data_IF_789848593513
#
_entry.id   IF_789848593513
#
_cell.length_a   1.000
_cell.length_b   1.000
_cell.length_c   1.000
_cell.angle_alpha   90.00
_cell.angle_beta   90.00
_cell.angle_gamma   90.00
#
_symmetry.space_group_name_H-M   'P 1'
#
loop_
_entity.id
_entity.type
_entity.pdbx_description
1 polymer ?
#
# COMPACT_ATOMS: atom_id res chain seq x y z
N UNK A 1 -20.16 43.88 18.85
CA UNK A 1 -20.83 43.97 17.15
C UNK A 1 -22.32 44.19 17.65
N UNK A 2 -22.48 44.71 16.70
CA UNK A 2 -24.30 44.86 16.79
C UNK A 2 -24.97 43.94 15.56
N UNK A 3 -25.81 43.52 16.88
CA UNK A 3 -26.14 42.15 16.40
C UNK A 3 -28.07 42.49 15.60
N UNK A 4 -28.76 41.73 15.21
CA UNK A 4 -30.16 41.96 14.83
C UNK A 4 -30.76 40.29 14.52
N UNK A 5 -31.73 40.43 15.34
CA UNK A 5 -32.54 39.08 15.27
C UNK A 5 -33.41 39.50 13.69
N UNK A 6 -33.23 38.38 12.64
CA UNK A 6 -34.29 38.28 11.68
C UNK A 6 -34.76 36.77 11.94
N UNK A 7 -36.39 37.32 11.34
CA UNK A 7 -37.04 36.20 11.48
C UNK A 7 -37.32 35.45 10.03
N UNK A 8 -37.48 33.87 9.71
CA UNK A 8 -37.29 33.60 8.14
C UNK A 8 -38.80 34.06 8.00
N UNK A 9 -38.88 34.04 6.53
CA UNK A 9 -39.69 33.92 5.35
C UNK A 9 -40.59 32.73 5.67
N UNK A 10 -39.90 31.59 5.99
CA UNK A 10 -40.64 30.26 6.50
C UNK A 10 -40.66 29.68 7.33
N UNK A 11 -41.41 30.23 7.97
CA UNK A 11 -42.21 30.23 9.69
C UNK A 11 -41.60 28.60 10.43
N UNK A 12 -41.09 27.64 9.22
CA UNK A 12 -40.49 26.23 9.38
C UNK A 12 -39.25 26.37 10.55
N UNK A 13 -38.57 27.35 9.78
CA UNK A 13 -37.08 28.20 10.33
C UNK A 13 -37.24 28.68 11.61
N UNK A 14 -35.92 28.77 12.51
CA UNK A 14 -35.53 29.65 13.85
C UNK A 14 -35.33 31.20 13.48
N UNK A 15 -35.94 31.79 14.23
CA UNK A 15 -34.92 33.60 13.91
C UNK A 15 -33.59 33.18 14.89
N UNK A 16 -32.89 34.06 13.71
CA UNK A 16 -31.12 34.12 13.48
C UNK A 16 -30.86 35.50 14.24
N UNK A 17 -29.72 35.63 14.81
CA UNK A 17 -29.56 36.72 15.05
C UNK A 17 -27.90 36.67 14.21
N UNK A 18 -28.07 37.86 13.35
CA UNK A 18 -27.10 38.20 12.49
C UNK A 18 -26.60 39.39 12.97
N UNK A 19 -25.09 39.36 12.47
CA UNK A 19 -24.15 40.50 12.37
C UNK A 19 -24.44 42.06 11.07
N UNK A 20 -24.58 43.19 11.90
CA UNK A 20 -24.86 44.36 11.02
C UNK A 20 -24.41 45.10 10.77
N UNK A 21 -23.77 45.28 9.53
CA UNK A 21 -23.09 46.38 9.23
C UNK A 21 -23.24 47.67 8.25
N UNK A 22 -23.08 48.80 8.54
CA UNK A 22 -23.94 50.04 7.79
C UNK A 22 -25.32 49.34 7.91
N UNK A 23 -25.87 49.89 8.90
CA UNK A 23 -27.85 49.38 8.65
C UNK A 23 -28.34 48.02 7.78
N UNK A 24 -27.16 46.69 7.56
CA UNK A 24 -27.57 45.93 6.69
C UNK A 24 -27.04 44.46 6.93
N UNK A 25 -27.77 43.19 7.26
CA UNK A 25 -27.26 41.85 7.09
C UNK A 25 -25.58 42.45 6.52
N UNK A 26 -24.65 41.74 7.33
CA UNK A 26 -23.48 41.87 6.54
C UNK A 26 -23.22 40.46 6.12
N UNK A 27 -22.58 40.41 4.89
CA UNK A 27 -22.52 39.03 3.86
C UNK A 27 -21.11 38.77 3.70
N UNK A 28 -20.90 38.84 4.79
CA UNK A 28 -19.56 37.78 5.10
C UNK A 28 -19.52 36.75 5.87
N UNK A 29 -18.46 35.59 6.18
CA UNK A 29 -18.13 34.49 6.90
C UNK A 29 -19.24 34.28 8.49
N UNK A 30 -19.12 35.52 9.28
CA UNK A 30 -19.78 35.47 10.33
C UNK A 30 -21.38 35.10 10.29
N UNK A 31 -22.01 35.69 9.38
CA UNK A 31 -23.42 35.48 9.03
C UNK A 31 -23.75 34.04 8.60
N UNK A 32 -22.54 33.75 7.70
CA UNK A 32 -22.94 32.53 7.49
C UNK A 32 -22.92 30.91 8.79
N UNK A 33 -21.50 31.45 9.27
CA UNK A 33 -21.31 30.91 11.12
C UNK A 33 -22.47 30.93 11.64
N UNK A 34 -23.01 32.35 11.85
CA UNK A 34 -24.33 32.38 12.72
C UNK A 34 -25.36 31.37 12.49
N UNK A 35 -25.75 31.22 11.09
CA UNK A 35 -26.63 29.83 10.18
C UNK A 35 -26.28 28.49 10.86
N UNK A 36 -24.84 27.93 10.75
CA UNK A 36 -24.60 26.96 10.86
C UNK A 36 -24.56 26.68 12.86
N UNK A 37 -24.79 27.84 13.57
CA UNK A 37 -24.69 27.93 14.96
C UNK A 37 -25.71 28.35 15.12
N UNK A 38 -27.15 28.40 14.68
CA UNK A 38 -28.35 28.61 15.48
C UNK A 38 -29.34 28.15 14.49
N UNK A 39 -29.57 27.76 13.28
CA UNK A 39 -30.30 26.87 12.71
C UNK A 39 -30.32 25.30 12.77
N UNK A 40 -31.54 25.26 13.26
CA UNK A 40 -31.74 23.84 13.86
C UNK A 40 -30.89 22.65 12.87
N UNK A 41 -31.65 22.78 11.75
CA UNK A 41 -31.08 22.11 10.26
C UNK A 41 -29.72 21.98 10.00
N UNK A 42 -29.15 23.05 10.49
CA UNK A 42 -27.35 22.82 9.69
C UNK A 42 -26.73 22.89 10.87
N UNK A 43 -27.30 23.06 12.49
CA UNK A 43 -26.42 22.77 13.77
C UNK A 43 -25.95 21.69 13.87
N UNK A 44 -24.55 21.73 13.78
CA UNK A 44 -23.73 20.26 14.15
C UNK A 44 -23.48 19.59 12.88
N UNK A 45 -23.65 20.05 11.86
CA UNK A 45 -23.26 19.28 10.30
C UNK A 45 -22.32 18.87 9.91
N UNK A 46 -21.59 20.07 9.89
CA UNK A 46 -20.29 20.34 9.06
C UNK A 46 -19.37 19.63 9.76
N UNK A 47 -18.23 18.89 9.35
CA UNK A 47 -16.84 18.50 9.96
C UNK A 47 -16.08 18.23 8.91
N UNK A 48 -14.75 18.26 9.61
CA UNK A 48 -13.40 17.84 8.88
C UNK A 48 -13.19 16.61 9.21
N UNK A 49 -13.43 15.73 7.89
CA UNK A 49 -13.08 14.16 8.08
C UNK A 49 -11.40 14.03 7.70
N UNK A 50 -10.50 13.87 8.80
CA UNK A 50 -9.04 14.07 8.28
C UNK A 50 -8.96 12.37 8.28
N UNK A 51 -8.90 11.41 7.61
CA UNK A 51 -8.83 10.17 6.84
C UNK A 51 -8.65 10.54 5.62
N UNK A 52 -10.43 11.18 5.18
CA UNK A 52 -9.89 11.68 3.50
C UNK A 52 -10.26 13.18 2.84
N UNK A 53 -9.32 13.78 4.05
CA UNK A 53 -9.28 15.37 4.19
C UNK A 53 -10.14 16.11 3.21
N UNK A 54 -11.29 15.72 3.62
CA UNK A 54 -12.86 16.59 2.94
C UNK A 54 -13.29 17.27 4.42
N UNK A 55 -14.03 18.27 3.79
CA UNK A 55 -15.02 18.84 4.46
C UNK A 55 -16.01 18.43 4.15
N UNK A 56 -17.08 17.63 5.54
CA UNK A 56 -18.32 16.42 4.94
C UNK A 56 -19.36 17.31 6.15
N UNK A 57 -20.49 16.62 5.35
CA UNK A 57 -21.47 17.18 6.57
C UNK A 57 -21.69 15.45 6.77
N UNK A 58 -22.38 15.21 8.13
CA UNK A 58 -22.48 14.06 9.26
C UNK A 58 -24.34 14.18 9.37
N UNK A 59 -25.03 14.84 9.33
CA UNK A 59 -26.62 15.00 9.56
C UNK A 59 -27.30 15.47 8.14
N UNK A 60 -28.21 15.24 7.76
CA UNK A 60 -29.17 15.75 6.56
C UNK A 60 -29.37 17.05 6.50
N UNK A 61 -28.94 17.94 5.39
CA UNK A 61 -28.85 19.25 5.41
C UNK A 61 -30.61 19.55 4.93
N UNK A 62 -30.69 20.81 4.63
CA UNK A 62 -32.66 21.54 4.12
C UNK A 62 -32.63 20.84 2.63
N UNK A 63 -31.31 20.78 1.96
CA UNK A 63 -31.38 20.29 0.25
C UNK A 63 -31.16 19.06 -0.01
N UNK A 64 -30.39 18.38 0.88
CA UNK A 64 -29.96 17.13 0.47
C UNK A 64 -29.45 16.09 1.78
N UNK A 65 -29.91 14.64 2.01
CA UNK A 65 -29.97 13.70 2.81
C UNK A 65 -27.98 13.51 2.79
N UNK A 66 -27.58 12.60 4.62
CA UNK A 66 -26.44 12.27 4.86
C UNK A 66 -26.06 10.73 3.98
N UNK A 67 -25.70 10.36 3.03
CA UNK A 67 -25.71 8.98 3.08
C UNK A 67 -24.91 8.21 3.46
N UNK A 68 -23.64 8.98 3.95
CA UNK A 68 -22.76 8.20 4.40
C UNK A 68 -22.94 9.24 5.87
N UNK A 69 -23.28 8.19 7.05
CA UNK A 69 -22.90 9.33 8.45
C UNK A 69 -21.75 8.85 9.25
N UNK A 70 -21.46 7.19 8.75
CA UNK A 70 -19.91 7.20 9.31
C UNK A 70 -18.98 7.99 9.00
N UNK A 71 -18.77 8.94 7.71
CA UNK A 71 -17.41 9.02 6.73
C UNK A 71 -18.05 10.47 6.74
N UNK A 72 -19.07 10.90 6.83
CA UNK A 72 -19.48 11.94 6.70
C UNK A 72 -19.61 11.87 4.87
N UNK A 73 -21.25 12.79 4.55
CA UNK A 73 -21.01 12.72 3.15
C UNK A 73 -20.41 14.10 2.64
N UNK A 74 -19.21 14.09 1.50
CA UNK A 74 -18.58 15.22 1.06
C UNK A 74 -19.20 16.35 0.80
N UNK A 75 -19.28 17.59 1.19
CA UNK A 75 -19.56 19.03 0.98
C UNK A 75 -18.74 19.33 -0.63
N UNK A 76 -19.97 19.52 -1.40
CA UNK A 76 -19.73 19.97 -2.73
C UNK A 76 -20.12 21.29 -3.31
N UNK A 77 -19.58 21.83 -4.69
CA UNK A 77 -19.85 23.44 -5.15
C UNK A 77 -21.65 23.20 -5.06
N UNK A 78 -22.23 22.20 -5.57
CA UNK A 78 -23.61 22.18 -5.21
C UNK A 78 -23.96 22.72 -3.69
N UNK A 79 -23.35 21.97 -2.93
CA UNK A 79 -24.11 22.36 -1.60
C UNK A 79 -23.53 23.83 -0.96
N UNK A 80 -22.98 24.37 -1.73
CA UNK A 80 -22.19 26.06 -1.40
C UNK A 80 -23.64 26.58 -2.06
N UNK A 81 -24.05 26.42 -3.36
CA UNK A 81 -25.19 27.21 -4.01
C UNK A 81 -26.37 26.63 -3.61
N UNK A 82 -26.88 25.51 -3.11
CA UNK A 82 -27.99 25.20 -2.45
C UNK A 82 -27.76 25.66 -1.20
N UNK A 83 -26.92 26.46 -0.21
CA UNK A 83 -26.94 27.04 0.79
C UNK A 83 -27.52 28.64 0.93
N UNK A 84 -26.38 28.60 0.03
CA UNK A 84 -27.07 30.62 -0.68
C UNK A 84 -28.82 30.55 -1.00
N UNK A 85 -29.12 29.95 -1.65
CA UNK A 85 -30.41 29.26 -1.99
C UNK A 85 -31.25 29.64 -0.67
N UNK A 86 -31.17 28.71 0.17
CA UNK A 86 -31.30 28.57 1.39
C UNK A 86 -31.49 29.43 2.17
N UNK A 87 -30.10 30.42 2.29
CA UNK A 87 -29.99 31.97 3.08
C UNK A 87 -30.78 32.71 2.52
N UNK A 88 -30.93 32.92 1.04
CA UNK A 88 -32.11 33.95 0.52
C UNK A 88 -33.65 33.58 0.44
N UNK A 89 -33.76 32.27 0.28
CA UNK A 89 -35.65 32.14 0.55
C UNK A 89 -35.65 32.18 1.79
N UNK A 90 -34.94 31.61 2.93
CA UNK A 90 -35.73 32.19 4.15
C UNK A 90 -35.30 33.27 4.71
N UNK A 91 -33.92 33.88 4.69
CA UNK A 91 -33.72 34.95 5.01
C UNK A 91 -33.32 36.13 4.94
N UNK A 92 -33.67 36.42 3.10
CA UNK A 92 -33.14 37.57 2.51
C UNK A 92 -32.09 37.87 2.17
N UNK A 93 -30.92 37.16 2.20
CA UNK A 93 -29.56 37.23 2.48
C UNK A 93 -28.99 36.44 1.16
N UNK A 94 -28.31 36.96 0.16
CA UNK A 94 -27.36 36.37 -0.43
C UNK A 94 -26.02 36.39 -0.10
N UNK A 95 -24.98 35.37 0.28
CA UNK A 95 -23.94 35.39 0.16
C UNK A 95 -23.03 35.02 -0.88
N UNK A 96 -22.00 35.34 -1.04
CA UNK A 96 -21.02 35.15 -2.15
C UNK A 96 -20.41 33.93 -1.67
N UNK A 97 -20.05 32.88 -3.08
CA UNK A 97 -19.49 31.47 -2.98
C UNK A 97 -18.49 31.73 -2.20
N UNK A 98 -17.48 32.46 -2.58
CA UNK A 98 -16.48 32.41 -1.86
C UNK A 98 -16.47 32.66 -0.07
N UNK A 99 -17.27 33.88 0.05
CA UNK A 99 -17.75 34.02 1.50
C UNK A 99 -18.25 32.76 2.52
N UNK A 100 -18.92 31.98 1.40
CA UNK A 100 -19.88 30.13 2.20
C UNK A 100 -18.64 29.11 2.24
N UNK A 101 -17.67 29.13 1.52
CA UNK A 101 -16.52 27.93 0.95
C UNK A 101 -15.47 28.86 2.13
N UNK A 102 -14.96 29.76 2.80
CA UNK A 102 -14.65 30.19 3.42
C UNK A 102 -15.05 29.82 5.14
N UNK A 103 -16.09 30.27 5.35
CA UNK A 103 -16.84 29.87 6.53
C UNK A 103 -17.08 28.39 6.60
N UNK A 104 -17.64 27.55 6.08
CA UNK A 104 -17.92 25.82 5.98
C UNK A 104 -16.58 25.41 6.09
N UNK A 105 -15.39 26.24 5.49
CA UNK A 105 -14.10 25.29 5.65
C UNK A 105 -13.43 25.58 7.05
N UNK A 106 -13.77 27.43 7.90
CA UNK A 106 -13.73 27.88 9.13
C UNK A 106 -14.27 26.54 10.10
N UNK A 107 -15.71 26.17 10.20
CA UNK A 107 -16.46 25.12 10.67
C UNK A 107 -16.01 24.01 10.58
N UNK A 108 -15.26 23.20 9.16
CA UNK A 108 -15.25 22.43 9.63
C UNK A 108 -14.12 22.17 10.36
N UNK A 109 -12.70 23.11 10.04
CA UNK A 109 -11.63 22.93 10.40
C UNK A 109 -11.85 22.88 12.49
N UNK A 110 -12.76 23.67 12.92
CA UNK A 110 -13.30 23.27 14.02
C UNK A 110 -13.70 22.06 14.63
N UNK A 111 -13.94 21.18 14.15
CA UNK A 111 -14.95 19.95 14.01
C UNK A 111 -14.37 18.73 13.38
N UNK A 112 -12.95 18.99 13.59
CA UNK A 112 -11.98 17.43 13.32
C UNK A 112 -12.85 16.27 13.48
N UNK A 113 -12.68 15.43 12.77
CA UNK A 113 -12.71 13.69 13.42
C UNK A 113 -12.21 12.57 12.45
N UNK A 114 -11.54 11.49 12.85
CA UNK A 114 -11.54 10.40 12.05
C UNK A 114 -12.28 9.50 12.48
N UNK A 115 -12.98 8.70 10.85
CA UNK A 115 -14.29 7.84 11.20
C UNK A 115 -13.59 6.49 12.09
N UNK A 116 -12.23 5.77 11.22
CA UNK A 116 -11.58 5.28 11.92
C UNK A 116 -11.45 5.01 13.65
N UNK A 117 -10.80 5.72 14.10
CA UNK A 117 -10.87 6.23 15.31
C UNK A 117 -12.32 6.53 16.16
N UNK A 118 -13.22 7.10 15.88
CA UNK A 118 -14.71 6.81 15.96
C UNK A 118 -15.20 5.73 16.36
N UNK A 119 -14.54 4.64 14.98
CA UNK A 119 -15.30 3.25 14.91
C UNK A 119 -14.64 2.53 16.19
N UNK A 120 -13.25 2.83 16.08
CA UNK A 120 -12.44 1.94 17.07
C UNK A 120 -12.60 2.25 18.61
N UNK A 121 -13.13 3.41 18.98
CA UNK A 121 -13.04 3.76 20.20
C UNK A 121 -14.52 3.06 20.71
N UNK A 122 -15.42 2.90 19.80
CA UNK A 122 -16.76 2.17 20.17
C UNK A 122 -16.83 0.55 20.31
N UNK A 123 -15.73 0.18 19.81
CA UNK A 123 -15.39 -1.15 19.81
C UNK A 123 -14.86 -2.01 21.75
N UNK A 124 -15.60 -2.91 21.60
CA UNK A 124 -15.33 -3.97 23.07
C UNK A 124 -14.78 -5.30 23.03
N UNK A 125 -13.80 -5.44 23.53
CA UNK A 125 -13.10 -6.29 23.37
C UNK A 125 -13.76 -7.52 24.55
N UNK A 126 -14.09 -8.85 23.91
CA UNK A 126 -14.44 -9.91 24.79
C UNK A 126 -13.56 -10.81 25.75
N UNK A 127 -12.57 -9.89 25.62
CA UNK A 127 -11.20 -10.72 26.38
C UNK A 127 -10.29 -11.93 25.80
N UNK A 128 -10.96 -12.60 24.03
CA UNK A 128 -10.72 -13.96 24.18
C UNK A 128 -9.79 -13.52 22.66
N UNK A 129 -8.39 -13.97 22.63
CA UNK A 129 -7.07 -13.75 22.41
C UNK A 129 -7.68 -14.14 20.37
N UNK A 130 -7.18 -13.84 19.64
CA UNK A 130 -7.55 -13.73 18.35
C UNK A 130 -6.56 -13.29 16.99
N UNK A 131 -6.41 -12.16 17.56
CA UNK A 131 -5.38 -11.33 16.50
C UNK A 131 -3.72 -12.24 15.85
N UNK A 132 -3.59 -13.54 16.55
CA UNK A 132 -2.43 -13.90 16.55
C UNK A 132 -2.69 -15.18 15.60
N UNK A 133 -4.18 -15.32 14.97
CA UNK A 133 -4.55 -16.76 14.41
C UNK A 133 -5.07 -16.30 13.62
N UNK A 134 -5.31 -14.73 12.68
CA UNK A 134 -6.03 -14.99 11.79
C UNK A 134 -6.05 -14.98 10.66
N UNK A 135 -4.73 -15.26 9.96
CA UNK A 135 -4.67 -16.08 9.23
C UNK A 135 -4.06 -17.08 8.53
N UNK A 136 -4.06 -18.16 10.07
CA UNK A 136 -4.72 -19.26 9.73
C UNK A 136 -5.64 -19.89 10.11
N UNK A 137 -6.93 -19.10 10.69
CA UNK A 137 -8.22 -19.45 11.15
C UNK A 137 -8.91 -18.94 9.66
N UNK A 138 -8.56 -18.13 9.05
CA UNK A 138 -9.38 -17.54 7.72
C UNK A 138 -8.74 -17.96 6.88
N UNK A 139 -7.80 -18.08 6.38
CA UNK A 139 -7.08 -18.70 5.00
C UNK A 139 -6.22 -19.47 4.94
N UNK A 140 -6.11 -20.50 5.95
CA UNK A 140 -5.21 -21.65 6.30
C UNK A 140 -3.92 -21.46 6.17
N UNK A 141 -3.21 -20.32 6.48
CA UNK A 141 -1.66 -19.97 6.49
C UNK A 141 -1.01 -21.17 7.62
N UNK A 142 -0.08 -22.02 7.50
CA UNK A 142 0.50 -22.46 8.62
C UNK A 142 0.71 -21.54 9.92
N UNK A 143 0.88 -22.34 10.82
CA UNK A 143 1.36 -21.80 12.40
C UNK A 143 2.38 -21.63 12.70
N UNK A 144 3.64 -21.02 12.57
CA UNK A 144 4.87 -20.70 12.87
C UNK A 144 4.95 -19.27 13.49
N UNK A 145 6.06 -19.31 14.35
CA UNK A 145 6.40 -17.79 14.85
C UNK A 145 6.59 -16.54 14.28
N UNK A 146 6.89 -16.61 12.74
CA UNK A 146 6.69 -15.79 11.92
C UNK A 146 5.30 -15.55 11.53
N UNK A 147 4.43 -16.39 11.13
CA UNK A 147 3.09 -15.78 10.77
C UNK A 147 1.96 -15.44 12.04
N UNK A 148 2.54 -16.23 13.34
CA UNK A 148 1.43 -15.36 14.24
C UNK A 148 2.26 -13.94 14.63
N UNK A 149 3.89 -13.44 14.64
CA UNK A 149 4.11 -12.31 14.50
C UNK A 149 3.32 -11.52 13.55
N UNK A 150 3.63 -11.80 12.50
CA UNK A 150 3.33 -11.00 11.22
C UNK A 150 0.96 -10.90 11.34
N UNK A 151 0.46 -11.83 11.51
CA UNK A 151 -0.99 -11.39 12.35
C UNK A 151 -1.29 -10.49 13.33
N UNK A 152 -0.14 -10.94 14.02
CA UNK A 152 -0.31 -9.18 15.37
C UNK A 152 -0.09 -8.34 14.88
N UNK A 153 1.25 -8.32 14.42
CA UNK A 153 1.49 -6.97 13.37
C UNK A 153 0.42 -6.35 12.70
N UNK A 154 0.37 -7.21 11.77
CA UNK A 154 -1.26 -6.43 11.21
C UNK A 154 -1.89 -5.60 11.67
N UNK A 155 -3.04 -6.06 12.59
CA UNK A 155 -3.65 -5.28 13.70
C UNK A 155 -3.29 -4.28 14.05
N UNK A 156 -1.97 -4.79 14.88
CA UNK A 156 -1.25 -3.91 15.79
C UNK A 156 -0.67 -2.48 14.65
N UNK A 157 -0.29 -2.88 13.37
CA UNK A 157 0.11 -1.58 12.73
C UNK A 157 -1.13 -0.76 11.91
N UNK A 158 -2.69 -1.68 11.52
CA UNK A 158 -3.74 -0.92 11.63
C UNK A 158 -4.30 -0.27 12.61
N UNK A 159 -4.40 -0.26 13.92
CA UNK A 159 -4.51 0.32 15.00
C UNK A 159 -3.94 1.77 15.70
N UNK A 160 -2.67 1.17 15.36
CA UNK A 160 -1.55 2.27 15.26
C UNK A 160 -1.66 3.37 14.52
N UNK A 161 -1.57 2.71 13.56
CA UNK A 161 -2.06 4.11 12.07
C UNK A 161 -2.99 4.92 12.51
N UNK A 162 -3.96 4.49 13.00
CA UNK A 162 -5.08 5.25 13.12
C UNK A 162 -5.13 6.09 14.81
N UNK A 163 -4.62 5.79 15.33
CA UNK A 163 -4.45 6.47 16.64
C UNK A 163 -3.36 7.37 16.27
N UNK A 164 -2.26 6.86 16.04
CA UNK A 164 -0.88 7.95 15.87
C UNK A 164 -0.75 8.03 14.17
N UNK A 165 -0.97 8.74 13.37
CA UNK A 165 -0.96 8.91 11.92
C UNK A 165 0.94 9.30 11.89
N UNK A 166 1.09 8.30 10.90
CA UNK A 166 2.77 9.06 10.32
C UNK A 166 3.66 7.85 11.15
N UNK A 167 3.20 6.92 12.04
CA UNK A 167 3.67 5.80 12.61
C UNK A 167 4.64 5.31 11.52
N UNK A 168 6.47 5.38 11.54
CA UNK A 168 6.57 4.62 11.01
C UNK A 168 6.28 2.99 10.90
N UNK A 169 5.93 2.57 9.26
CA UNK A 169 5.75 1.23 9.20
C UNK A 169 5.97 0.81 7.92
N UNK A 170 7.17 0.18 7.28
CA UNK A 170 7.80 0.13 6.43
C UNK A 170 7.43 -1.28 5.57
N UNK A 171 6.76 -2.23 6.69
CA UNK A 171 6.30 -3.80 6.18
C UNK A 171 4.85 -3.92 5.26
N UNK A 172 5.26 -4.92 4.43
CA UNK A 172 3.66 -5.15 3.13
C UNK A 172 3.82 -6.53 3.68
N UNK A 173 2.83 -7.04 4.13
CA UNK A 173 1.67 -8.32 3.89
C UNK A 173 1.56 -8.70 2.68
N UNK A 174 2.26 -9.85 2.33
CA UNK A 174 1.51 -10.64 0.71
C UNK A 174 0.81 -12.05 0.84
N UNK A 175 -0.10 -11.91 0.81
CA UNK A 175 -1.34 -12.87 0.57
C UNK A 175 -1.01 -13.42 -0.71
N UNK A 176 -0.27 -14.84 -0.83
CA UNK A 176 0.33 -15.83 -1.76
C UNK A 176 -1.02 -16.92 -1.48
N UNK A 177 -1.07 -17.53 -2.64
CA UNK A 177 -2.29 -18.62 -2.95
C UNK A 177 -3.04 -19.02 -3.91
N UNK A 178 -3.34 -19.85 -4.17
CA UNK A 178 -4.67 -19.75 -5.78
C UNK A 178 -5.63 -18.67 -5.44
N UNK A 179 -5.92 -18.42 -7.09
CA UNK A 179 -6.94 -17.99 -7.30
C UNK A 179 -8.32 -18.28 -6.77
N UNK A 180 -9.13 -16.96 -6.40
CA UNK A 180 -10.57 -17.70 -5.86
C UNK A 180 -10.57 -18.02 -4.84
N UNK A 181 -9.25 -17.72 -3.74
CA UNK A 181 -9.41 -18.46 -2.23
C UNK A 181 -9.95 -17.19 -1.25
N UNK A 182 -10.14 -16.06 -1.86
CA UNK A 182 -10.95 -14.65 -1.11
C UNK A 182 -9.93 -13.99 -0.69
N UNK A 183 -8.66 -13.93 -1.01
CA UNK A 183 -7.34 -13.18 0.28
C UNK A 183 -8.17 -11.34 -0.61
N UNK A 184 -8.08 -10.74 -1.51
CA UNK A 184 -9.26 -9.55 -1.73
C UNK A 184 -10.02 -9.28 -1.20
N UNK A 185 -11.22 -10.20 -0.30
CA UNK A 185 -12.21 -9.96 0.15
C UNK A 185 -11.83 -10.16 2.00
N UNK A 186 -11.07 -10.95 2.13
CA UNK A 186 -10.10 -10.89 3.32
C UNK A 186 -10.16 -9.33 3.57
N UNK A 187 -9.37 -8.93 2.95
CA UNK A 187 -8.59 -7.93 3.25
C UNK A 187 -9.92 -6.10 2.79
N UNK A 188 -10.75 -6.42 2.03
CA UNK A 188 -12.24 -5.69 1.84
C UNK A 188 -12.79 -6.01 3.16
N UNK A 189 -13.32 -7.31 3.82
CA UNK A 189 -13.90 -7.19 4.44
C UNK A 189 -13.40 -6.10 6.02
N UNK A 190 -12.20 -6.69 6.29
CA UNK A 190 -11.24 -6.27 7.04
C UNK A 190 -11.59 -4.26 7.42
N UNK A 191 -11.41 -3.98 5.77
CA UNK A 191 -11.38 -2.20 6.12
C UNK A 191 -12.47 -1.76 5.49
N UNK A 192 -13.86 -3.03 5.16
CA UNK A 192 -14.74 -2.04 4.83
C UNK A 192 -14.95 -0.84 4.26
N UNK A 193 -15.15 0.34 4.81
CA UNK A 193 -15.78 1.34 3.88
C UNK A 193 -14.23 2.13 3.56
N UNK A 194 -13.07 1.22 4.38
CA UNK A 194 -11.78 2.18 4.42
C UNK A 194 -10.77 1.40 3.62
N UNK A 195 -11.20 0.42 3.06
CA UNK A 195 -10.61 -0.84 2.16
C UNK A 195 -10.33 0.06 0.23
N UNK A 196 -9.10 0.07 -0.38
CA UNK A 196 -8.89 0.52 -1.59
C UNK A 196 -7.83 -0.84 -2.22
N UNK A 197 -8.69 -1.34 -3.18
CA UNK A 197 -7.65 -1.91 -4.42
C UNK A 197 -7.02 -1.12 -5.62
N UNK A 198 -7.92 0.24 -5.20
CA UNK A 198 -7.34 0.91 -6.56
C UNK A 198 -5.87 1.48 -6.90
N UNK A 199 -5.22 1.59 -5.82
CA UNK A 199 -3.93 2.10 -6.03
C UNK A 199 -2.91 1.03 -7.16
N UNK A 200 -2.74 1.95 -7.98
CA UNK A 200 -1.98 1.51 -9.21
C UNK A 200 -0.63 2.43 -9.33
N UNK A 201 -0.61 3.74 -8.87
CA UNK A 201 0.92 4.47 -8.99
C UNK A 201 1.38 4.73 -7.45
N UNK A 202 3.08 4.71 -7.31
CA UNK A 202 3.43 4.56 -6.24
C UNK A 202 4.16 6.48 -6.29
N UNK A 203 3.89 7.12 -7.71
CA UNK A 203 4.05 8.52 -7.34
C UNK A 203 3.40 9.58 -7.87
N UNK A 204 3.52 11.07 -7.44
CA UNK A 204 2.91 11.34 -7.96
C UNK A 204 1.55 11.83 -7.03
N UNK A 205 0.32 12.94 -7.63
CA UNK A 205 -0.60 13.52 -6.59
C UNK A 205 -1.82 12.28 -7.25
N UNK A 206 -1.54 11.92 -8.08
CA UNK A 206 -2.72 10.62 -8.14
C UNK A 206 -2.37 10.21 -7.08
N UNK A 207 -1.56 9.22 -6.91
CA UNK A 207 -1.12 8.23 -5.81
C UNK A 207 -1.46 8.53 -4.43
N UNK A 208 -1.45 10.08 -4.30
CA UNK A 208 -1.43 10.20 -2.55
C UNK A 208 -3.28 10.42 -2.35
N UNK A 209 -3.94 11.13 -3.37
CA UNK A 209 -5.20 10.68 -3.95
C UNK A 209 -5.79 10.10 -3.76
N UNK A 210 -5.60 8.35 -4.42
CA UNK A 210 -5.89 7.32 -3.76
C UNK A 210 -5.78 6.59 -2.58
N UNK A 211 -5.31 7.26 -1.59
CA UNK A 211 -4.97 6.96 -0.43
C UNK A 211 -5.98 7.67 0.55
N UNK A 212 -6.32 8.79 0.33
CA UNK A 212 -7.18 9.79 1.30
C UNK A 212 -8.89 8.29 1.36
N UNK A 213 -8.94 8.71 2.56
CA UNK A 213 -9.80 7.28 2.95
C UNK A 213 -9.78 6.05 3.19
N UNK A 214 -8.50 5.97 3.19
CA UNK A 214 -7.93 4.34 2.86
C UNK A 214 -7.08 4.54 4.05
N UNK A 215 -7.62 3.19 5.30
CA UNK A 215 -6.83 2.53 6.19
C UNK A 215 -5.88 1.51 5.49
N UNK A 216 -6.88 -0.16 4.50
CA UNK A 216 -6.21 -1.06 3.80
C UNK A 216 -5.90 -0.72 2.24
N UNK A 217 -4.81 -0.50 1.80
CA UNK A 217 -4.88 -0.59 0.59
C UNK A 217 -4.17 -1.62 -0.12
N UNK A 218 -4.85 -2.04 -1.40
CA UNK A 218 -4.68 -3.62 -1.80
C UNK A 218 -3.46 -3.33 -3.05
N UNK A 219 -2.56 -4.21 -2.82
CA UNK A 219 -1.44 -3.77 -3.98
C UNK A 219 -1.78 -5.06 -4.82
N UNK A 220 -2.80 -5.46 -5.88
CA UNK A 220 -3.23 -6.76 -6.22
C UNK A 220 -1.76 -6.77 -7.62
N UNK A 221 -1.68 -8.02 -7.95
CA UNK A 221 -0.58 -8.80 -8.83
C UNK A 221 0.57 -8.29 -8.67
N UNK A 222 1.28 -8.66 -7.41
CA UNK A 222 2.80 -8.28 -7.38
C UNK A 222 3.68 -8.28 -8.71
N UNK A 223 3.31 -9.80 -9.39
CA UNK A 223 4.05 -9.75 -10.32
C UNK A 223 4.38 -8.79 -11.83
N UNK A 224 2.93 -7.91 -11.77
CA UNK A 224 3.52 -6.71 -13.00
C UNK A 224 4.41 -5.80 -13.03
N UNK A 225 5.06 -5.76 -11.60
CA UNK A 225 6.17 -4.57 -11.39
C UNK A 225 7.59 -4.95 -12.03
N UNK A 226 8.04 -3.78 -12.79
CA UNK A 226 9.28 -3.99 -13.12
C UNK A 226 10.29 -3.84 -11.66
N UNK A 227 11.41 -3.98 -11.88
CA UNK A 227 12.17 -3.63 -10.46
C UNK A 227 12.46 -2.17 -10.37
N UNK A 228 12.50 -1.20 -11.33
CA UNK A 228 12.02 0.11 -11.06
C UNK A 228 10.73 0.53 -9.77
N UNK A 229 9.78 -0.31 -10.46
CA UNK A 229 8.43 0.04 -9.88
C UNK A 229 8.43 -0.53 -8.46
N UNK A 230 9.38 -2.06 -8.15
CA UNK A 230 9.11 -2.29 -7.10
C UNK A 230 10.20 -1.17 -6.17
N UNK A 231 11.49 -0.26 -6.69
CA UNK A 231 11.53 0.43 -5.48
C UNK A 231 11.04 1.92 -5.89
N UNK A 232 10.31 2.18 -6.51
CA UNK A 232 9.05 3.27 -6.38
C UNK A 232 7.85 2.72 -4.94
N UNK A 233 7.42 1.62 -5.16
CA UNK A 233 6.97 1.01 -4.26
C UNK A 233 7.34 1.01 -3.07
N UNK A 234 8.34 0.62 -2.65
CA UNK A 234 9.37 0.53 -1.61
C UNK A 234 9.76 1.90 -1.13
N UNK A 235 9.88 3.10 -1.49
CA UNK A 235 9.88 4.27 -1.30
C UNK A 235 8.75 4.98 -1.14
N UNK A 236 7.84 4.66 -1.76
CA UNK A 236 6.27 5.17 -1.57
C UNK A 236 5.77 4.36 -0.15
N UNK A 237 5.75 3.00 0.08
CA UNK A 237 5.15 2.54 1.33
C UNK A 237 6.11 3.08 2.68
N UNK A 238 7.42 3.42 2.25
CA UNK A 238 8.27 4.15 3.78
C UNK A 238 7.97 5.47 4.22
N UNK A 239 7.11 5.76 3.24
CA UNK A 239 6.79 7.50 4.02
C UNK A 239 6.20 7.50 5.18
N UNK A 240 6.18 8.43 5.81
CA UNK A 240 5.47 8.69 7.23
C UNK A 240 3.97 9.87 6.76
N UNK A 241 4.78 10.60 5.69
CA UNK A 241 3.95 11.66 5.62
C UNK A 241 3.49 11.71 3.97
N UNK A 242 2.46 12.32 3.39
CA UNK A 242 2.17 12.36 2.31
C UNK A 242 2.07 14.09 2.21
N UNK A 243 2.43 14.61 1.11
CA UNK A 243 2.49 16.25 1.13
C UNK A 243 2.32 16.17 -0.72
N UNK A 244 1.20 16.98 -0.23
CA UNK A 244 0.18 17.22 -1.57
C UNK A 244 0.10 18.96 -2.00
N UNK A 245 -0.24 19.80 -2.74
CA UNK A 245 -0.78 20.81 -2.93
C UNK A 245 -1.79 20.42 -4.11
N UNK A 246 -3.14 20.84 -2.97
CA UNK A 246 -4.89 20.30 -3.30
C UNK A 246 -4.78 22.23 -5.37
N UNK A 247 -5.45 21.20 -5.85
CA UNK A 247 -6.06 21.92 -7.07
C UNK A 247 -6.69 23.28 -6.48
N UNK A 248 -5.95 24.31 -6.91
CA UNK A 248 -6.49 25.65 -6.09
C UNK A 248 -5.91 25.76 -4.82
N UNK A 249 -5.45 25.15 -4.03
CA UNK A 249 -4.82 24.98 -3.34
C UNK A 249 -3.22 26.29 -2.68
N UNK A 250 -3.28 27.08 -1.90
CA UNK A 250 -2.45 28.11 -2.08
C UNK A 250 -1.31 27.21 -1.00
N UNK A 251 -1.21 26.77 -0.37
CA UNK A 251 -0.05 26.05 0.27
C UNK A 251 -0.35 24.50 -0.23
N UNK A 252 0.70 23.77 0.18
CA UNK A 252 0.93 22.17 0.65
C UNK A 252 0.35 21.88 1.78
N UNK A 253 -0.17 20.25 1.66
CA UNK A 253 -1.19 20.04 3.14
C UNK A 253 0.26 18.98 3.04
N UNK A 254 -0.46 18.44 4.07
CA UNK A 254 0.83 17.57 4.65
C UNK A 254 -0.33 16.74 5.50
N UNK A 255 -0.44 15.07 4.73
CA UNK A 255 -0.94 14.34 5.44
C UNK A 255 -0.49 13.04 5.82
N UNK A 256 -0.11 13.12 7.50
CA UNK A 256 0.36 12.11 8.24
C UNK A 256 -0.22 10.34 8.02
N UNK A 257 0.43 9.56 7.07
CA UNK A 257 0.53 8.57 6.73
C UNK A 257 -0.73 7.39 7.23
N UNK A 258 -1.77 6.85 7.28
CA UNK A 258 -2.61 5.94 7.87
C UNK A 258 -2.52 4.59 7.12
N UNK A 259 -2.78 4.62 5.82
CA UNK A 259 -3.13 3.67 4.79
C UNK A 259 -1.97 2.67 5.16
N UNK A 260 -2.26 1.35 5.34
CA UNK A 260 -1.37 0.05 5.15
C UNK A 260 -1.53 -0.70 4.49
N UNK A 261 -0.52 -1.40 3.38
CA UNK A 261 -0.65 -1.66 2.08
C UNK A 261 -0.32 -3.16 2.23
N UNK A 262 -1.08 -3.72 1.95
CA UNK A 262 -1.29 -5.53 1.64
C UNK A 262 -1.17 -5.65 0.23
N UNK A 263 -0.13 -6.59 0.00
CA UNK A 263 -0.05 -7.00 -1.65
C UNK A 263 -1.10 -8.58 -1.88
N UNK A 264 -1.83 -9.24 -2.87
CA UNK A 264 -1.95 -10.27 -2.99
C UNK A 264 -1.58 -10.67 -4.15
N UNK A 265 -1.06 -12.09 -4.31
CA UNK A 265 -0.85 -13.02 -5.77
C UNK A 265 -0.91 -13.84 -5.80
N UNK A 266 -1.44 -14.77 -6.97
CA UNK A 266 -1.46 -16.06 -7.36
C UNK A 266 -0.27 -16.60 -7.41
N UNK A 267 1.06 -15.73 -7.65
CA UNK A 267 2.10 -16.65 -8.39
C UNK A 267 3.35 -17.13 -6.88
N UNK A 268 3.78 -17.83 -7.12
CA UNK A 268 5.29 -18.39 -6.04
C UNK A 268 6.24 -17.59 -5.69
N UNK A 269 6.46 -16.96 -7.29
CA UNK A 269 7.50 -16.19 -7.58
C UNK A 269 7.44 -14.56 -7.82
N UNK A 270 7.49 -13.50 -7.30
CA UNK A 270 7.05 -11.91 -6.84
C UNK A 270 7.90 -11.10 -7.21
N UNK A 271 9.01 -11.38 -5.96
CA UNK A 271 10.29 -10.82 -5.52
C UNK A 271 10.83 -10.55 -6.61
N UNK A 272 10.98 -9.53 -7.45
CA UNK A 272 12.11 -9.61 -8.78
C UNK A 272 13.29 -8.69 -8.43
N UNK A 273 13.55 -8.49 -6.76
CA UNK A 273 14.92 -7.22 -6.52
C UNK A 273 15.83 -8.64 -5.73
N UNK A 274 17.15 -8.69 -5.22
CA UNK A 274 17.57 -9.19 -4.64
C UNK A 274 17.80 -8.24 -3.10
N UNK A 275 17.58 -7.03 -3.51
CA UNK A 275 18.23 -6.14 -2.06
C UNK A 275 16.94 -5.21 -1.27
N UNK A 276 16.24 -6.10 -0.17
CA UNK A 276 15.84 -5.02 0.76
C UNK A 276 14.25 -5.49 0.52
N UNK A 277 13.85 -7.00 -0.01
CA UNK A 277 12.91 -7.71 -0.02
C UNK A 277 12.26 -7.54 1.87
N UNK A 278 13.04 -7.61 2.89
CA UNK A 278 13.23 -7.60 3.96
C UNK A 278 11.70 -6.70 4.27
N UNK A 279 11.06 -5.68 3.34
CA UNK A 279 10.05 -5.37 3.71
C UNK A 279 8.53 -5.76 3.30
N UNK A 280 9.17 -7.27 2.42
CA UNK A 280 7.74 -8.09 2.01
C UNK A 280 7.49 -9.19 3.06
N UNK A 281 6.34 -9.61 3.58
CA UNK A 281 6.02 -10.49 4.22
C UNK A 281 5.42 -11.56 3.43
N UNK A 282 5.75 -12.45 3.07
CA UNK A 282 5.20 -13.45 2.35
C UNK A 282 4.08 -14.54 3.15
N UNK A 283 3.27 -14.66 3.19
CA UNK A 283 2.12 -16.05 4.08
C UNK A 283 1.45 -16.31 2.85
N UNK A 284 1.27 -17.78 2.86
CA UNK A 284 1.18 -18.86 1.99
C UNK A 284 -1.02 -19.24 2.58
N UNK A 285 -1.46 -18.54 1.56
CA UNK A 285 -3.17 -18.92 2.00
C UNK A 285 -3.12 -19.90 1.06
N UNK A 286 -3.99 -21.45 1.93
CA UNK A 286 -4.28 -22.67 1.43
C UNK A 286 -5.99 -22.75 1.72
N UNK A 287 -6.92 -22.42 2.39
CA UNK A 287 -7.92 -21.84 2.34
C UNK A 287 -8.70 -21.15 1.97
N UNK A 288 -9.89 -21.68 1.56
CA UNK A 288 -10.63 -20.85 1.13
C UNK A 288 -11.54 -20.17 1.94
N UNK A 289 -11.86 -18.49 1.69
CA UNK A 289 -12.18 -17.91 3.04
C UNK A 289 -13.45 -17.92 3.35
N UNK A 290 -14.16 -18.34 5.10
CA UNK A 290 -14.86 -17.90 5.49
C UNK A 290 -15.51 -16.65 5.66
N UNK A 291 -16.56 -15.93 4.77
CA UNK A 291 -16.76 -14.67 4.67
C UNK A 291 -17.73 -14.39 5.81
N UNK A 292 -18.88 -14.80 6.02
CA UNK A 292 -19.53 -14.92 6.97
C UNK A 292 -18.49 -14.90 8.10
N UNK A 293 -17.85 -15.68 9.06
CA UNK A 293 -17.41 -16.08 9.98
C UNK A 293 -16.15 -14.84 10.01
N UNK A 294 -15.56 -14.55 8.90
CA UNK A 294 -14.66 -13.55 9.27
C UNK A 294 -15.53 -11.75 9.35
N UNK A 295 -16.66 -11.58 8.60
CA UNK A 295 -17.66 -10.54 8.99
C UNK A 295 -18.36 -10.73 10.62
N UNK A 296 -18.43 -11.73 10.78
CA UNK A 296 -18.80 -11.77 12.53
C UNK A 296 -17.63 -11.42 13.60
N UNK A 297 -16.77 -11.48 13.43
CA UNK A 297 -15.08 -11.89 13.82
C UNK A 297 -14.40 -10.38 13.61
N UNK A 298 -14.71 -9.72 12.88
CA UNK A 298 -13.79 -8.52 12.42
C UNK A 298 -14.10 -7.51 13.61
N UNK A 299 -15.09 -7.13 14.25
CA UNK A 299 -14.92 -6.17 15.42
C UNK A 299 -14.21 -6.48 16.35
N UNK A 300 -14.20 -7.53 16.98
CA UNK A 300 -13.73 -8.25 17.75
C UNK A 300 -12.08 -8.42 17.88
N UNK A 301 -11.88 -8.72 16.27
CA UNK A 301 -10.32 -8.53 16.09
C UNK A 301 -9.30 -6.94 16.60
N UNK A 302 -10.67 -6.23 16.09
CA UNK A 302 -10.15 -4.65 16.46
C UNK A 302 -10.22 -4.53 17.53
N UNK A 303 -11.28 -4.92 18.10
CA UNK A 303 -11.23 -4.76 19.80
C UNK A 303 -10.02 -4.89 20.52
N UNK A 304 -9.31 -6.45 20.25
CA UNK A 304 -8.38 -7.33 21.09
C UNK A 304 -7.49 -5.90 20.81
N UNK A 305 -7.02 -5.75 19.09
CA UNK A 305 -6.48 -4.65 18.66
C UNK A 305 -5.98 -3.37 19.44
N UNK A 306 -7.06 -2.88 19.63
CA UNK A 306 -7.63 -1.26 20.32
C UNK A 306 -6.63 -1.84 21.75
N UNK A 307 -7.55 -3.01 22.77
CA UNK A 307 -6.93 -3.47 24.20
C UNK A 307 -5.34 -3.40 23.91
N UNK A 308 -4.82 -4.07 23.04
CA UNK A 308 -3.61 -3.94 23.11
C UNK A 308 -2.84 -3.07 22.76
N UNK A 309 -3.08 -2.03 22.03
CA UNK A 309 -2.45 -0.65 21.76
C UNK A 309 -2.34 0.40 22.71
N UNK A 310 -3.92 0.21 23.45
CA UNK A 310 -4.02 1.16 24.92
C UNK A 310 -2.80 0.45 26.18
N UNK A 311 -2.88 -0.69 26.09
CA UNK A 311 -1.89 -1.18 26.68
C UNK A 311 -0.27 -1.41 26.81
N UNK A 312 0.22 -1.46 25.43
CA UNK A 312 1.27 -0.63 25.08
C UNK A 312 1.42 0.35 24.24
N UNK A 313 0.73 1.66 24.10
CA UNK A 313 0.80 2.20 22.72
C UNK A 313 2.24 2.31 22.02
N UNK A 314 3.13 2.27 22.57
CA UNK A 314 4.76 2.61 22.09
C UNK A 314 5.07 1.08 21.52
N UNK A 315 4.63 -0.16 21.24
CA UNK A 315 4.83 -1.14 21.37
C UNK A 315 5.65 -0.87 19.81
N UNK A 316 6.82 -1.57 19.48
CA UNK A 316 7.75 -1.70 18.17
C UNK A 316 6.59 -2.06 16.97
N UNK A 317 6.65 -2.03 15.88
CA UNK A 317 5.96 -2.28 15.18
C UNK A 317 6.89 -3.23 13.69
N UNK A 318 7.63 -4.29 14.53
CA UNK A 318 8.46 -5.21 13.79
C UNK A 318 8.34 -6.72 14.48
N UNK A 319 8.95 -7.60 13.87
CA UNK A 319 8.99 -8.97 14.07
C UNK A 319 10.17 -9.11 15.37
N UNK A 320 10.04 -9.48 16.62
CA UNK A 320 10.58 -9.69 17.93
C UNK A 320 11.37 -10.96 18.18
N UNK A 321 10.83 -12.21 17.49
CA UNK A 321 11.81 -13.02 17.90
C UNK A 321 12.95 -13.50 16.74
N UNK A 322 13.95 -14.17 17.16
CA UNK A 322 14.73 -14.43 16.02
C UNK A 322 14.44 -15.38 15.44
N UNK A 323 13.85 -16.25 15.75
CA UNK A 323 13.09 -17.52 15.24
C UNK A 323 11.93 -16.96 14.16
N UNK A 324 11.27 -15.81 14.19
CA UNK A 324 10.53 -15.12 13.20
C UNK A 324 10.81 -14.50 11.92
N UNK A 325 11.64 -13.32 12.68
CA UNK A 325 12.85 -12.89 11.97
C UNK A 325 13.83 -13.83 10.25
N UNK A 326 14.15 -15.04 11.07
CA UNK A 326 14.75 -16.18 10.36
C UNK A 326 13.84 -17.09 9.43
N UNK A 327 12.49 -17.39 9.97
CA UNK A 327 11.31 -17.76 9.51
C UNK A 327 10.93 -16.93 7.98
N UNK A 328 10.60 -15.27 8.23
CA UNK A 328 10.60 -14.32 7.63
C UNK A 328 11.84 -13.93 6.48
N UNK A 329 12.77 -14.07 6.98
CA UNK A 329 13.92 -14.37 5.77
C UNK A 329 13.54 -15.33 4.53
N UNK A 330 13.70 -16.56 5.28
CA UNK A 330 13.26 -17.67 4.03
C UNK A 330 11.84 -17.49 3.34
N UNK A 331 10.85 -17.40 4.01
CA UNK A 331 10.10 -17.23 2.86
C UNK A 331 10.49 -16.07 2.21
N UNK A 332 10.87 -14.88 2.36
CA UNK A 332 11.23 -13.87 1.25
C UNK A 332 12.35 -14.30 0.16
N UNK A 333 12.92 -15.19 0.54
CA UNK A 333 13.84 -16.15 -0.20
C UNK A 333 13.20 -16.98 -1.04
N UNK A 334 12.29 -17.44 -0.71
CA UNK A 334 11.67 -18.75 -1.39
C UNK A 334 10.83 -17.75 -2.74
N UNK A 335 10.04 -16.56 -2.23
CA UNK A 335 9.17 -15.99 -2.73
C UNK A 335 10.15 -15.25 -3.87
N UNK A 336 11.17 -15.22 -3.76
CA UNK A 336 12.06 -14.74 -5.10
C UNK A 336 12.34 -14.92 -6.35
N UNK A 337 11.73 -14.04 -7.53
CA UNK A 337 11.44 -14.17 -8.70
C UNK A 337 13.05 -14.98 -8.88
N UNK A 338 12.44 -16.38 -9.87
CA UNK A 338 13.61 -17.16 -10.28
C UNK A 338 13.08 -17.05 -12.27
N UNK A 339 14.65 -16.81 -12.37
CA UNK A 339 14.30 -16.72 -14.18
C UNK A 339 14.36 -18.03 -15.00
N UNK A 340 13.62 -18.71 -15.66
CA UNK A 340 13.69 -19.69 -16.42
C UNK A 340 14.64 -20.15 -16.94
N UNK A 341 15.48 -19.03 -17.13
CA UNK A 341 17.10 -19.61 -17.46
C UNK A 341 17.70 -20.04 -16.55
N UNK A 342 17.72 -19.42 -15.45
CA UNK A 342 18.01 -20.22 -14.40
C UNK A 342 18.49 -21.97 -14.34
N UNK A 343 17.21 -22.82 -14.07
CA UNK A 343 16.77 -23.99 -14.27
C UNK A 343 17.49 -24.73 -15.73
N UNK A 344 18.08 -23.93 -16.47
CA UNK A 344 18.81 -24.47 -17.89
C UNK A 344 20.65 -23.90 -17.60
N UNK A 345 20.78 -22.95 -16.63
CA UNK A 345 21.94 -22.48 -17.04
C UNK A 345 22.94 -22.81 -15.85
N UNK A 346 22.43 -22.93 -14.30
CA UNK A 346 22.71 -23.26 -13.58
C UNK A 346 23.12 -25.16 -12.83
N UNK A 347 22.27 -26.08 -13.74
CA UNK A 347 22.79 -27.24 -14.00
C UNK A 347 23.73 -27.58 -14.79
N UNK A 348 23.69 -26.65 -16.35
CA UNK A 348 24.81 -26.78 -16.98
C UNK A 348 26.36 -26.41 -16.56
N UNK A 349 26.09 -25.12 -15.39
CA UNK A 349 27.14 -24.68 -15.17
C UNK A 349 27.96 -25.63 -14.01
N UNK A 350 26.99 -26.73 -13.31
CA UNK A 350 27.85 -27.60 -12.52
C UNK A 350 28.04 -28.64 -13.28
N UNK A 351 27.75 -29.06 -14.34
CA UNK A 351 28.56 -30.29 -15.36
C UNK A 351 29.60 -29.75 -15.10
N UNK A 352 30.97 -31.12 -15.34
CA UNK A 352 32.32 -31.18 -15.38
C UNK A 352 32.38 -30.87 -17.02
N UNK A 353 33.41 -30.39 -17.21
CA UNK A 353 33.98 -30.28 -18.63
C UNK A 353 35.11 -30.76 -18.57
N UNK A 354 35.98 -30.65 -19.80
CA UNK A 354 37.50 -31.51 -19.55
C UNK A 354 38.66 -30.04 -19.88
N UNK A 355 39.37 -30.34 -18.92
CA UNK A 355 40.60 -29.14 -18.41
C UNK A 355 41.19 -28.38 -19.81
N UNK A 356 41.11 -29.39 -21.17
CA UNK A 356 41.27 -28.71 -22.47
C UNK A 356 39.83 -27.82 -22.78
N UNK A 357 39.06 -27.41 -22.42
CA UNK A 357 37.83 -27.58 -22.80
C UNK A 357 37.87 -25.74 -23.83
N UNK A 358 38.70 -25.06 -23.46
CA UNK A 358 38.97 -23.68 -23.81
C UNK A 358 39.87 -23.39 -24.70
N UNK A 359 40.54 -24.85 -24.99
CA UNK A 359 41.62 -24.80 -25.65
C UNK A 359 41.25 -25.68 -27.23
N UNK A 360 40.11 -26.30 -27.23
CA UNK A 360 39.61 -26.58 -28.21
C UNK A 360 38.43 -25.56 -29.15
N UNK A 361 38.06 -25.84 -30.11
CA UNK A 361 37.33 -25.38 -31.37
C UNK A 361 35.55 -25.43 -30.86
N UNK A 362 34.96 -24.67 -30.92
CA UNK A 362 33.32 -25.01 -30.52
C UNK A 362 32.99 -25.87 -31.35
N UNK A 363 32.52 -27.19 -30.83
CA UNK A 363 31.88 -28.77 -31.63
C UNK A 363 33.12 -28.65 -32.16
N UNK A 364 34.50 -29.31 -31.60
CA UNK A 364 35.09 -30.06 -32.24
C UNK A 364 35.85 -30.78 -30.94
N UNK A 365 35.22 -31.35 -30.73
CA UNK A 365 36.25 -32.37 -29.57
C UNK A 365 36.89 -33.64 -30.36
N UNK A 366 37.99 -33.25 -30.31
CA UNK A 366 39.23 -34.40 -31.26
C UNK A 366 38.32 -35.93 -30.80
N UNK A 367 38.90 -36.71 -31.76
CA UNK A 367 38.93 -38.13 -31.17
C UNK A 367 39.05 -39.13 -30.25
N UNK A 368 38.46 -39.61 -29.53
CA UNK A 368 39.40 -40.49 -28.13
C UNK A 368 40.28 -40.84 -28.39
N UNK A 369 41.59 -40.23 -28.58
CA UNK A 369 43.04 -40.44 -28.22
C UNK A 369 43.62 -40.41 -27.16
N UNK A 370 43.04 -41.39 -26.54
CA UNK A 370 43.68 -42.40 -25.50
C UNK A 370 44.79 -41.39 -24.14
N UNK A 371 44.01 -40.50 -24.10
CA UNK A 371 44.93 -39.85 -22.95
C UNK A 371 44.11 -39.53 -21.75
N UNK A 372 43.65 -39.50 -20.65
CA UNK A 372 42.57 -39.62 -19.43
C UNK A 372 42.52 -37.89 -19.70
N UNK A 373 40.87 -37.85 -20.33
CA UNK A 373 40.24 -36.04 -20.10
C UNK A 373 40.18 -36.35 -18.97
N UNK A 374 41.36 -35.29 -17.77
CA UNK A 374 40.62 -34.95 -16.29
C UNK A 374 39.74 -34.14 -16.69
N UNK A 375 38.66 -34.29 -16.07
CA UNK A 375 37.51 -33.82 -15.87
C UNK A 375 37.55 -32.94 -14.94
N UNK A 376 36.90 -31.37 -14.76
CA UNK A 376 37.26 -30.63 -14.14
C UNK A 376 36.30 -29.62 -14.21
N UNK A 377 35.47 -29.10 -12.41
CA UNK A 377 34.79 -28.54 -12.55
C UNK A 377 35.13 -27.26 -12.78
N UNK A 378 33.71 -26.36 -13.78
CA UNK A 378 33.90 -25.35 -14.29
C UNK A 378 34.44 -24.05 -13.63
N UNK A 379 35.31 -23.23 -14.38
CA UNK A 379 36.13 -22.61 -13.45
C UNK A 379 35.38 -20.99 -14.11
N UNK A 380 35.26 -20.95 -14.75
CA UNK A 380 35.13 -19.18 -15.68
C UNK A 380 33.88 -19.88 -17.13
N UNK A 381 33.29 -18.98 -17.57
CA UNK A 381 32.28 -18.95 -18.42
C UNK A 381 32.34 -17.86 -19.25
N UNK A 382 32.21 -17.75 -20.54
CA UNK A 382 31.80 -16.81 -21.57
C UNK A 382 30.53 -16.47 -21.47
N UNK A 383 30.20 -15.41 -21.92
CA UNK A 383 28.67 -14.84 -21.32
C UNK A 383 28.04 -15.79 -23.07
N UNK A 384 28.59 -15.56 -24.28
CA UNK A 384 28.60 -16.36 -25.60
C UNK A 384 28.28 -17.59 -25.83
N UNK A 385 29.55 -18.12 -24.52
CA UNK A 385 29.19 -19.60 -24.31
C UNK A 385 27.86 -19.80 -23.68
N UNK A 386 27.57 -19.44 -22.62
CA UNK A 386 26.51 -19.86 -21.67
C UNK A 386 24.97 -19.60 -23.02
N UNK A 387 25.25 -18.52 -24.34
CA UNK A 387 24.02 -18.31 -24.86
C UNK A 387 24.10 -19.34 -26.07
N UNK A 388 25.00 -19.25 -26.74
CA UNK A 388 25.22 -20.34 -28.01
C UNK A 388 25.26 -21.85 -27.32
N UNK A 389 25.99 -22.13 -26.24
CA UNK A 389 26.01 -23.57 -25.78
C UNK A 389 25.03 -23.90 -24.55
N UNK A 390 24.72 -23.48 -23.96
CA UNK A 390 23.94 -23.83 -23.05
C UNK A 390 22.69 -23.65 -23.02
N UNK A 391 22.08 -21.94 -23.71
CA UNK A 391 21.17 -22.31 -24.06
C UNK A 391 20.32 -21.86 -25.69
N UNK A 392 21.25 -22.94 -26.43
CA UNK A 392 21.28 -22.86 -27.96
C UNK A 392 20.28 -22.16 -28.74
N UNK A 393 20.91 -20.93 -28.30
CA UNK A 393 20.68 -19.75 -29.30
C UNK A 393 21.22 -19.27 -29.80
N UNK A 394 21.11 -18.97 -31.49
CA UNK A 394 21.84 -19.01 -32.61
C UNK A 394 22.64 -16.87 -32.11
N UNK A 395 23.58 -16.85 -32.40
CA UNK A 395 24.83 -15.73 -31.93
C UNK A 395 23.92 -14.24 -32.11
N UNK A 396 23.41 -14.40 -33.42
CA UNK A 396 22.70 -13.33 -34.05
C UNK A 396 21.57 -12.26 -33.43
N UNK A 397 21.34 -13.90 -32.53
CA UNK A 397 20.21 -13.10 -31.64
C UNK A 397 20.46 -12.94 -29.76
N UNK A 398 21.53 -12.36 -30.19
CA UNK A 398 22.37 -11.96 -28.65
C UNK A 398 21.66 -10.03 -28.55
N UNK A 399 21.28 -9.85 -27.62
CA UNK A 399 20.80 -8.50 -27.49
C UNK A 399 21.21 -7.76 -26.22
N UNK A 400 21.62 -6.67 -25.94
CA UNK A 400 21.72 -6.87 -24.83
C UNK A 400 20.99 -6.83 -23.37
N UNK A 401 19.82 -6.28 -23.53
CA UNK A 401 18.36 -7.03 -22.56
C UNK A 401 19.29 -8.72 -22.33
N UNK A 402 19.33 -9.40 -23.48
CA UNK A 402 19.79 -11.03 -23.31
C UNK A 402 20.63 -11.18 -22.45
N UNK A 403 21.96 -10.57 -23.00
CA UNK A 403 23.41 -10.44 -22.01
C UNK A 403 22.79 -9.78 -20.85
N UNK A 404 21.85 -9.02 -20.25
CA UNK A 404 22.10 -8.24 -19.06
C UNK A 404 21.35 -9.44 -17.83
N UNK A 405 19.93 -10.07 -18.53
CA UNK A 405 19.55 -11.18 -18.17
C UNK A 405 20.44 -12.84 -17.31
N UNK A 406 21.52 -13.30 -18.64
CA UNK A 406 22.61 -13.68 -18.11
C UNK A 406 23.42 -13.00 -16.97
N UNK A 407 23.78 -11.77 -17.39
CA UNK A 407 24.49 -10.98 -16.24
C UNK A 407 23.91 -11.15 -14.83
N UNK A 408 22.61 -11.34 -14.92
CA UNK A 408 21.81 -11.16 -13.77
C UNK A 408 21.77 -12.56 -12.72
N UNK A 409 21.57 -13.47 -13.77
CA UNK A 409 21.32 -15.20 -12.90
C UNK A 409 23.01 -15.76 -12.63
N UNK A 410 24.07 -15.25 -13.35
CA UNK A 410 25.61 -15.22 -13.07
C UNK A 410 25.47 -14.72 -11.84
N UNK A 411 25.52 -13.15 -11.22
CA UNK A 411 25.75 -12.75 -10.38
C UNK A 411 24.97 -13.26 -9.02
N UNK A 412 23.96 -13.86 -9.38
CA UNK A 412 22.95 -14.66 -7.95
C UNK A 412 23.30 -15.53 -7.77
N UNK A 413 24.12 -16.16 -8.63
CA UNK A 413 24.62 -17.29 -8.72
C UNK A 413 26.25 -17.31 -7.50
N UNK A 414 26.95 -16.55 -7.63
CA UNK A 414 28.06 -16.04 -7.08
C UNK A 414 29.35 -15.89 -7.81
N UNK A 415 29.07 -15.92 -9.50
CA UNK A 415 30.03 -15.84 -10.46
C UNK A 415 30.00 -14.30 -10.10
N UNK A 416 31.62 -13.70 -10.12
CA UNK A 416 31.95 -13.02 -10.61
C UNK A 416 32.51 -12.23 -12.23
N UNK A 417 31.63 -11.10 -12.25
CA UNK A 417 31.75 -10.99 -13.80
C UNK A 417 32.68 -10.10 -14.35
N UNK A 418 33.95 -10.52 -15.08
CA UNK A 418 34.99 -9.24 -15.61
C UNK A 418 34.93 -9.86 -17.60
N UNK A 419 36.33 -9.24 -17.73
CA UNK A 419 36.39 -9.78 -18.84
C UNK A 419 38.22 -10.49 -18.96
N UNK A 420 37.84 -11.71 -19.65
CA UNK A 420 39.00 -12.98 -19.36
C UNK A 420 39.07 -13.48 -21.00
N UNK A 421 40.20 -14.03 -20.90
CA UNK A 421 40.59 -15.16 -21.76
C UNK A 421 40.02 -16.54 -21.83
N UNK A 422 39.31 -17.05 -22.85
CA UNK A 422 38.82 -18.14 -22.84
C UNK A 422 39.65 -19.67 -23.88
N UNK A 423 40.97 -19.29 -24.11
CA UNK A 423 41.73 -20.19 -25.55
C UNK A 423 41.09 -19.80 -26.31
N UNK A 424 41.23 -21.05 -27.28
CA UNK A 424 41.31 -20.92 -28.52
C UNK A 424 39.24 -20.49 -29.04
N UNK A 425 38.58 -21.22 -28.17
CA UNK A 425 37.30 -21.41 -28.20
C UNK A 425 36.21 -20.38 -28.32
N UNK A 426 36.74 -19.08 -27.51
CA UNK A 426 36.16 -18.06 -27.45
C UNK A 426 37.24 -16.59 -27.31
N UNK A 427 36.97 -15.62 -28.08
CA UNK A 427 37.87 -14.44 -28.01
C UNK A 427 37.52 -14.24 -26.61
N UNK A 428 38.64 -12.97 -26.09
CA UNK A 428 39.12 -12.50 -25.10
C UNK A 428 37.21 -11.37 -24.71
N UNK A 429 36.66 -12.15 -23.77
CA UNK A 429 34.88 -11.52 -23.60
C UNK A 429 34.81 -11.22 -22.83
N UNK A 430 33.39 -10.57 -22.27
CA UNK A 430 32.73 -10.50 -21.04
C UNK A 430 32.36 -12.15 -20.67
N UNK A 431 32.94 -12.66 -19.81
CA UNK A 431 31.99 -13.25 -18.71
C UNK A 431 32.18 -13.93 -17.30
N UNK A 432 32.73 -14.64 -16.79
CA UNK A 432 32.27 -14.85 -15.25
C UNK A 432 33.28 -15.91 -14.74
N UNK A 433 33.76 -15.34 -13.37
CA UNK A 433 34.88 -16.88 -12.80
C UNK A 433 33.86 -17.34 -11.60
N UNK A 434 34.04 -18.56 -11.06
CA UNK A 434 33.64 -19.12 -10.21
C UNK A 434 34.21 -18.52 -8.82
N UNK A 435 33.69 -17.97 -7.92
CA UNK A 435 34.14 -17.73 -6.46
C UNK A 435 34.89 -18.63 -5.80
N UNK A 436 36.31 -18.63 -5.51
CA UNK A 436 36.56 -19.50 -5.17
C UNK A 436 36.53 -19.89 -3.68
#
# INVERSE_FOLDING_TARGET
MNCEKITPLNESFPDIEFVIEREKVAKDYRNVIALFTQDESLVDSIAFNTLSNRVVFTRNMPWRKCSDVRNGTEWTDSDTLNFIRHAGDNYRVIFRVETVDHAIMMLAQERRFCPIQKYLDQLQWDGIPRIYNVFADFLGVERNAYTIEVSSLFFRAAVTRAYRPGCQFDHVIILQGAQGIGKSSFLRILGGDWYSSSIRKFEGKEAIEALNGVLIGEIPELQGFSKAEVEEIKAFITRTEDSVRPAYGRWVEHSPRRTLFVGTTNDDDYLRDSTGNRRFFPIICTKALDFKALEAARDQLFAEAVALYHSMPNYPLTLHSPEARALAKQAQEEANYHDPWEDIILPWLDKEIRADHWECEAGEYPPCDGHTAQWVMRDRVATLEIWCECLKFPIEKMTTPNSKRIANIMRRSGWIRGNYRYGERYPASRGYIKRL
#
